data_IF_564522131115
#
_entry.id   IF_564522131115
#
_cell.length_a   1.000
_cell.length_b   1.000
_cell.length_c   1.000
_cell.angle_alpha   90.00
_cell.angle_beta   90.00
_cell.angle_gamma   90.00
#
_symmetry.space_group_name_H-M   'P 1'
#
loop_
_entity.id
_entity.type
_entity.pdbx_description
1 polymer ?
#
# COMPACT_ATOMS: atom_id res chain seq x y z
N UNK A 1 14.90 8.82 -21.40
CA UNK A 1 15.94 8.34 -22.54
C UNK A 1 16.19 6.72 -21.67
N UNK A 2 16.43 5.95 -22.62
CA UNK A 2 16.44 4.24 -22.65
C UNK A 2 17.61 4.21 -21.25
N UNK A 3 18.78 4.86 -21.33
CA UNK A 3 19.56 5.10 -20.31
C UNK A 3 18.81 5.21 -18.56
N UNK A 4 18.13 6.35 -18.88
CA UNK A 4 17.13 6.27 -17.13
C UNK A 4 16.65 5.42 -16.88
N UNK A 5 15.88 4.56 -17.72
CA UNK A 5 15.10 3.60 -17.28
C UNK A 5 16.65 2.07 -16.96
N UNK A 6 17.81 2.05 -17.75
CA UNK A 6 18.60 1.06 -17.07
C UNK A 6 18.99 1.62 -15.76
N UNK A 7 19.40 3.16 -15.17
CA UNK A 7 19.74 3.67 -14.23
C UNK A 7 18.63 2.72 -13.14
N UNK A 8 17.51 3.52 -13.33
CA UNK A 8 16.30 3.18 -11.78
C UNK A 8 16.66 1.53 -11.47
N UNK A 9 16.94 0.61 -12.99
CA UNK A 9 16.21 -0.86 -12.65
C UNK A 9 17.55 -1.04 -12.28
N UNK A 10 19.02 -0.74 -12.31
CA UNK A 10 20.00 -1.01 -11.44
C UNK A 10 20.45 -0.70 -9.73
N UNK A 11 19.82 1.07 -9.65
CA UNK A 11 19.38 1.36 -8.47
C UNK A 11 18.75 0.33 -7.73
N UNK A 12 17.33 -0.26 -8.28
CA UNK A 12 16.10 -0.85 -7.56
C UNK A 12 17.07 -1.92 -7.49
N UNK A 13 17.54 -2.74 -8.20
CA UNK A 13 18.32 -4.22 -8.51
C UNK A 13 19.33 -4.13 -7.38
N UNK A 14 19.97 -3.45 -7.20
CA UNK A 14 20.86 -3.19 -5.83
C UNK A 14 20.07 -2.77 -4.30
N UNK A 15 19.33 -2.31 -3.97
CA UNK A 15 18.51 -1.53 -2.92
C UNK A 15 18.03 -3.29 -2.64
N UNK A 16 17.18 -3.95 -3.95
CA UNK A 16 17.01 -5.03 -3.24
C UNK A 16 17.79 -6.58 -3.30
N UNK A 17 18.80 -6.78 -3.57
CA UNK A 17 19.68 -7.70 -3.08
C UNK A 17 19.86 -7.87 -1.80
N UNK A 18 20.27 -7.10 -0.74
CA UNK A 18 20.52 -6.68 0.43
C UNK A 18 19.40 -7.62 1.19
N UNK A 19 18.10 -6.70 0.99
CA UNK A 19 16.79 -7.63 1.62
C UNK A 19 16.53 -8.99 1.02
N UNK A 20 16.63 -9.65 -0.35
CA UNK A 20 16.27 -10.96 -0.85
C UNK A 20 17.63 -11.51 -0.21
N UNK A 21 18.73 -11.38 -0.01
CA UNK A 21 20.02 -11.87 1.35
C UNK A 21 19.09 -12.69 2.73
N UNK A 22 18.66 -11.39 3.22
CA UNK A 22 18.53 -11.39 4.54
C UNK A 22 16.96 -12.12 4.57
N UNK A 23 16.44 -12.08 3.63
CA UNK A 23 14.93 -12.81 3.63
C UNK A 23 15.61 -14.40 3.40
N UNK A 24 16.11 -14.75 2.47
CA UNK A 24 16.97 -15.86 2.46
C UNK A 24 17.54 -16.59 3.77
N UNK A 25 18.51 -15.48 4.59
CA UNK A 25 19.12 -16.45 5.41
C UNK A 25 18.21 -16.40 7.08
N UNK A 26 16.91 -15.65 6.63
CA UNK A 26 15.71 -15.86 7.80
C UNK A 26 15.24 -17.28 7.86
N UNK A 27 15.01 -17.34 6.16
CA UNK A 27 14.33 -19.00 5.95
C UNK A 27 15.52 -20.15 6.40
N UNK A 28 17.03 -19.99 6.31
CA UNK A 28 17.62 -20.60 6.67
C UNK A 28 17.62 -21.52 7.89
N UNK A 29 17.40 -20.27 8.96
CA UNK A 29 17.68 -20.49 10.39
C UNK A 29 16.28 -21.03 10.77
N UNK A 30 15.41 -20.69 10.07
CA UNK A 30 14.00 -21.31 10.42
C UNK A 30 13.92 -22.99 10.18
N UNK A 31 14.48 -23.22 9.17
CA UNK A 31 14.86 -24.84 8.69
C UNK A 31 15.86 -25.31 9.47
N UNK A 32 17.23 -24.40 9.98
CA UNK A 32 17.73 -25.05 10.99
C UNK A 32 17.16 -24.94 12.90
N UNK A 33 16.25 -24.44 12.85
CA UNK A 33 15.81 -24.00 14.38
C UNK A 33 14.92 -25.52 14.65
N UNK A 34 14.05 -25.71 13.93
CA UNK A 34 13.29 -26.79 13.59
C UNK A 34 14.08 -28.03 13.90
N UNK A 35 14.93 -28.71 13.17
CA UNK A 35 15.59 -29.95 13.80
C UNK A 35 16.36 -29.70 15.12
N UNK A 36 16.23 -28.48 15.43
CA UNK A 36 16.66 -28.68 16.92
C UNK A 36 16.21 -28.78 17.57
N UNK A 37 14.52 -28.15 18.05
CA UNK A 37 13.68 -28.00 18.57
C UNK A 37 13.17 -29.43 18.92
N UNK A 38 13.31 -30.64 17.84
CA UNK A 38 13.08 -31.75 17.70
C UNK A 38 13.93 -33.02 18.29
N UNK A 39 15.48 -32.32 18.80
CA UNK A 39 16.11 -33.13 19.30
C UNK A 39 16.54 -32.65 20.95
N UNK A 40 15.63 -31.60 21.48
CA UNK A 40 16.13 -30.77 22.34
C UNK A 40 14.10 -31.07 23.72
N UNK A 41 13.61 -31.97 23.17
CA UNK A 41 12.41 -32.29 24.12
C UNK A 41 12.51 -32.78 25.63
N UNK A 42 13.57 -32.81 25.67
CA UNK A 42 13.99 -33.67 27.22
C UNK A 42 14.25 -33.21 28.89
N UNK A 43 14.28 -32.12 28.63
CA UNK A 43 14.93 -31.24 29.66
C UNK A 43 14.47 -29.77 30.14
N UNK A 44 13.47 -29.89 30.90
CA UNK A 44 13.09 -28.30 31.30
C UNK A 44 13.35 -27.93 32.31
N UNK A 45 14.55 -26.92 32.50
CA UNK A 45 15.23 -26.04 33.66
C UNK A 45 14.40 -24.84 33.51
N UNK A 46 13.74 -23.87 33.94
CA UNK A 46 13.07 -22.83 34.85
C UNK A 46 14.39 -22.44 35.42
N UNK A 47 15.37 -21.64 34.74
CA UNK A 47 15.98 -20.46 34.63
C UNK A 47 15.37 -19.23 34.36
N UNK A 48 15.18 -18.23 35.45
CA UNK A 48 15.01 -16.83 34.90
C UNK A 48 16.13 -16.16 34.40
N UNK A 49 15.87 -15.62 33.24
CA UNK A 49 16.47 -14.75 32.57
C UNK A 49 15.76 -13.75 32.19
N UNK A 50 16.26 -12.19 33.33
CA UNK A 50 16.05 -11.47 32.68
C UNK A 50 16.62 -10.78 31.49
N UNK A 51 16.03 -10.98 30.10
CA UNK A 51 16.27 -10.92 28.98
C UNK A 51 17.07 -9.45 28.50
N UNK A 52 18.08 -8.68 29.03
CA UNK A 52 18.51 -7.53 28.53
C UNK A 52 18.16 -7.25 26.76
N UNK A 53 17.10 -6.78 26.55
CA UNK A 53 16.89 -6.62 25.22
C UNK A 53 17.73 -5.88 24.71
N UNK A 54 19.02 -5.96 24.29
CA UNK A 54 20.11 -5.16 23.63
C UNK A 54 19.18 -4.60 22.17
N UNK A 55 19.18 -3.37 22.27
CA UNK A 55 18.27 -2.80 20.87
C UNK A 55 18.98 -2.80 19.18
N UNK A 56 18.68 -3.67 19.15
CA UNK A 56 19.06 -4.18 17.26
C UNK A 56 19.01 -2.58 16.90
N UNK A 57 20.25 -2.21 16.45
CA UNK A 57 20.76 -1.03 15.35
C UNK A 57 19.63 -1.09 14.38
N UNK A 58 18.27 0.03 14.32
CA UNK A 58 17.40 0.33 13.60
C UNK A 58 17.44 0.31 12.26
N UNK A 59 18.97 0.35 11.66
CA UNK A 59 19.36 0.37 9.97
C UNK A 59 19.07 -1.38 9.75
N UNK A 60 18.91 -1.98 10.58
CA UNK A 60 19.22 -3.51 10.40
C UNK A 60 18.09 -4.50 10.21
N UNK A 61 16.46 -3.48 9.88
CA UNK A 61 15.35 -3.77 10.48
C UNK A 61 15.16 -3.60 8.63
N UNK A 62 14.95 -5.28 8.30
CA UNK A 62 14.43 -4.99 6.87
C UNK A 62 13.11 -3.89 6.20
N UNK A 63 12.32 -3.25 7.35
CA UNK A 63 11.28 -2.49 7.43
C UNK A 63 11.96 -1.53 7.35
N UNK A 64 13.13 -0.91 7.84
CA UNK A 64 13.85 0.70 7.52
C UNK A 64 14.34 0.73 6.55
N UNK A 65 14.75 -0.11 5.40
CA UNK A 65 15.43 -0.64 4.44
C UNK A 65 14.35 -0.78 3.49
N UNK A 66 12.98 -1.04 3.44
CA UNK A 66 12.12 -0.81 2.47
C UNK A 66 11.44 0.22 2.53
N UNK A 67 11.31 1.02 3.62
CA UNK A 67 10.92 2.56 3.80
C UNK A 67 11.66 3.56 3.16
N UNK A 68 13.41 3.10 3.58
CA UNK A 68 14.02 4.47 2.77
C UNK A 68 14.04 3.85 1.43
N UNK A 69 14.31 2.42 1.19
CA UNK A 69 14.17 2.23 -0.84
C UNK A 69 12.98 3.29 -1.18
N UNK A 70 11.62 2.99 -0.33
CA UNK A 70 10.37 3.74 -1.22
C UNK A 70 10.55 5.35 -0.97
N UNK A 71 10.98 5.75 -0.23
CA UNK A 71 11.13 7.25 -0.31
C UNK A 71 11.91 7.43 -1.13
N UNK A 72 13.29 7.05 -1.06
CA UNK A 72 13.59 7.50 -2.53
C UNK A 72 12.90 7.11 -4.05
N UNK A 73 12.29 5.68 -4.12
CA UNK A 73 12.16 5.58 -5.12
C UNK A 73 10.78 7.03 -5.53
N UNK A 74 10.17 7.31 -4.71
CA UNK A 74 9.14 8.47 -4.80
C UNK A 74 9.37 9.42 -5.12
N UNK A 75 10.90 9.95 -4.22
CA UNK A 75 11.52 11.14 -4.96
C UNK A 75 12.02 11.22 -5.78
N UNK A 76 12.52 10.07 -6.09
CA UNK A 76 12.50 10.26 -7.99
C UNK A 76 11.64 10.56 -8.71
N UNK A 77 10.11 9.91 -8.76
CA UNK A 77 8.80 10.14 -8.96
C UNK A 77 8.54 11.42 -9.13
N UNK A 78 8.89 12.34 -7.95
CA UNK A 78 9.02 14.01 -7.58
C UNK A 78 9.89 14.42 -8.87
N UNK A 79 11.35 14.24 -8.60
CA UNK A 79 12.37 14.86 -9.37
C UNK A 79 11.73 15.36 -10.65
N UNK A 80 11.58 13.46 -11.42
CA UNK A 80 10.98 13.09 -12.56
C UNK A 80 10.16 13.90 -12.73
N UNK A 81 9.13 14.37 -12.31
CA UNK A 81 7.92 15.34 -12.83
C UNK A 81 8.34 16.15 -12.74
N UNK A 82 9.21 17.01 -12.45
CA UNK A 82 9.48 18.15 -12.97
C UNK A 82 9.17 18.68 -14.69
N UNK A 83 9.79 17.70 -15.50
CA UNK A 83 10.60 17.36 -16.60
C UNK A 83 8.97 17.49 -17.38
N UNK A 84 8.04 17.18 -17.11
CA UNK A 84 6.55 17.24 -17.94
C UNK A 84 6.31 18.84 -18.15
N UNK A 85 5.29 18.97 -18.95
CA UNK A 85 4.65 20.40 -19.53
C UNK A 85 3.88 21.06 -18.07
N UNK A 86 3.56 22.12 -17.84
CA UNK A 86 3.21 22.58 -16.74
C UNK A 86 1.44 21.89 -16.60
N UNK A 87 1.05 21.73 -18.05
CA UNK A 87 -0.37 20.63 -17.90
C UNK A 87 -0.59 19.52 -17.15
N UNK A 88 0.44 18.61 -17.30
CA UNK A 88 0.06 17.35 -16.82
C UNK A 88 1.28 17.33 -15.69
N UNK A 89 2.05 18.18 -15.36
CA UNK A 89 2.92 17.97 -14.28
C UNK A 89 2.32 18.31 -12.74
N UNK A 90 0.84 18.59 -13.02
CA UNK A 90 -0.13 19.11 -11.58
C UNK A 90 -0.09 18.05 -10.84
N UNK A 91 -0.40 16.84 -11.66
CA UNK A 91 -0.77 15.17 -10.80
C UNK A 91 0.15 14.94 -9.69
N UNK A 92 1.22 14.22 -10.77
CA UNK A 92 2.40 13.62 -10.28
C UNK A 92 3.29 14.57 -9.22
N UNK A 93 3.45 15.85 -9.21
CA UNK A 93 3.62 17.22 -8.23
C UNK A 93 2.94 16.38 -7.07
N UNK A 94 2.02 16.42 -7.12
CA UNK A 94 0.68 16.83 -5.94
C UNK A 94 0.61 15.30 -4.77
N UNK A 95 0.83 14.11 -5.99
CA UNK A 95 1.07 12.83 -5.35
C UNK A 95 1.97 12.71 -4.74
N UNK A 96 3.16 12.91 -5.62
CA UNK A 96 5.22 12.55 -4.96
C UNK A 96 5.27 13.77 -3.75
N UNK A 97 4.54 14.67 -3.97
CA UNK A 97 4.85 15.83 -2.46
C UNK A 97 4.37 14.97 -1.53
N UNK A 98 2.99 14.48 -1.59
CA UNK A 98 2.18 14.47 -0.58
C UNK A 98 2.83 12.56 0.32
N UNK A 99 2.91 12.04 -0.81
CA UNK A 99 3.89 10.53 -0.73
C UNK A 99 4.44 10.87 0.41
N UNK A 100 5.80 11.41 -0.26
CA UNK A 100 7.27 11.73 0.05
C UNK A 100 7.29 12.63 1.52
N UNK A 101 6.59 13.82 1.94
CA UNK A 101 6.03 13.88 3.21
C UNK A 101 5.60 12.87 4.27
N UNK A 102 4.50 12.13 3.69
CA UNK A 102 4.33 11.20 4.68
C UNK A 102 5.35 9.60 5.22
N UNK A 103 6.30 9.37 3.93
CA UNK A 103 7.35 8.57 3.73
C UNK A 103 8.47 8.87 4.95
N UNK A 104 9.03 10.23 4.64
CA UNK A 104 9.55 11.27 5.52
C UNK A 104 9.12 11.58 6.66
N UNK A 105 7.72 11.11 6.83
CA UNK A 105 7.59 11.05 8.74
C UNK A 105 7.46 9.64 8.99
N UNK A 106 7.26 8.90 8.17
CA UNK A 106 7.59 7.26 8.80
C UNK A 106 9.09 7.27 8.96
N UNK A 107 10.12 7.72 8.17
CA UNK A 107 11.17 7.35 8.41
C UNK A 107 12.14 7.88 9.62
N UNK A 108 11.36 9.11 10.10
CA UNK A 108 11.83 10.01 11.02
C UNK A 108 11.38 9.18 12.32
N UNK A 109 10.39 8.76 12.16
CA UNK A 109 9.63 8.03 13.03
C UNK A 109 10.40 6.87 13.63
N UNK A 110 11.96 6.28 12.64
CA UNK A 110 12.07 4.98 12.92
C UNK A 110 13.14 5.45 13.92
N UNK A 111 13.63 6.96 13.50
CA UNK A 111 14.48 7.36 14.42
C UNK A 111 13.96 7.80 15.79
N UNK A 112 12.99 8.69 15.87
CA UNK A 112 12.33 9.07 16.96
C UNK A 112 11.20 8.55 17.05
N UNK A 113 11.08 7.51 18.32
CA UNK A 113 10.18 6.72 18.69
C UNK A 113 9.33 7.48 19.74
N UNK A 114 9.23 8.47 20.14
CA UNK A 114 9.16 9.30 20.78
C UNK A 114 7.85 10.25 20.05
N UNK A 115 7.97 10.53 19.01
CA UNK A 115 7.79 11.07 17.84
C UNK A 115 6.17 10.65 17.62
N UNK A 116 6.27 9.13 17.12
CA UNK A 116 5.00 8.81 16.55
C UNK A 116 4.09 8.41 17.85
N UNK A 117 4.70 8.09 19.30
CA UNK A 117 3.66 8.32 20.04
C UNK A 117 2.50 9.28 20.41
N UNK A 118 3.14 10.65 20.00
CA UNK A 118 2.65 11.63 19.93
C UNK A 118 1.33 11.54 18.41
N UNK A 119 1.62 10.93 17.51
CA UNK A 119 0.83 11.31 16.07
C UNK A 119 0.06 9.89 16.47
N UNK A 120 0.55 8.68 16.65
CA UNK A 120 -0.88 7.39 16.77
C UNK A 120 -1.96 8.18 17.80
N UNK A 121 -2.10 8.59 18.70
CA UNK A 121 -3.02 8.81 19.78
C UNK A 121 -3.62 9.81 19.04
N UNK A 122 -3.14 10.79 18.61
CA UNK A 122 -4.14 11.86 17.63
C UNK A 122 -4.78 11.46 16.59
N UNK A 123 -4.49 11.30 15.55
CA UNK A 123 -4.54 10.70 14.30
C UNK A 123 -5.47 9.72 14.01
N UNK A 124 -5.22 8.38 14.67
CA UNK A 124 -5.84 6.99 14.89
C UNK A 124 -6.78 6.73 15.47
N UNK A 125 -6.83 7.32 16.57
CA UNK A 125 -7.58 7.59 17.45
C UNK A 125 -8.70 7.62 17.29
N UNK A 126 -9.07 9.05 16.21
CA UNK A 126 -10.37 9.48 15.96
C UNK A 126 -10.48 8.91 14.26
N UNK A 127 -9.71 7.82 14.03
CA UNK A 127 -10.04 7.23 12.55
C UNK A 127 -10.41 6.00 13.35
N UNK A 128 -10.20 5.55 14.35
CA UNK A 128 -10.20 4.45 15.53
C UNK A 128 -11.95 4.61 15.91
N UNK A 129 -13.23 5.23 15.32
CA UNK A 129 -14.08 5.20 15.45
C UNK A 129 -14.44 3.77 15.07
N UNK A 130 -14.60 2.49 15.56
CA UNK A 130 -15.81 2.01 15.74
C UNK A 130 -15.62 0.10 15.88
N UNK A 131 -14.31 -0.29 15.32
CA UNK A 131 -14.49 -1.65 15.10
C UNK A 131 -13.36 -2.83 15.70
N UNK A 132 -12.44 -2.13 15.96
CA UNK A 132 -11.10 -2.90 17.16
C UNK A 132 -11.38 -4.04 18.21
N UNK A 133 -12.29 -3.83 19.46
CA UNK A 133 -12.52 -4.31 20.25
C UNK A 133 -12.80 -5.88 19.84
N UNK A 134 -12.68 -6.48 18.76
CA UNK A 134 -12.31 -7.66 18.54
C UNK A 134 -11.00 -8.45 17.78
N UNK A 135 -10.21 -7.77 17.40
CA UNK A 135 -9.33 -8.53 17.04
C UNK A 135 -7.94 -8.72 17.61
N UNK A 136 -7.64 -7.58 18.52
CA UNK A 136 -6.43 -7.18 19.47
C UNK A 136 -6.57 -8.54 20.73
N UNK A 137 -7.52 -9.43 20.60
CA UNK A 137 -6.85 -10.44 21.09
C UNK A 137 -6.21 -12.18 20.66
N UNK A 138 -5.96 -11.84 18.98
CA UNK A 138 -5.69 -13.10 17.87
C UNK A 138 -4.56 -13.24 17.83
N UNK A 139 -3.29 -12.15 18.28
CA UNK A 139 -2.05 -12.15 17.66
C UNK A 139 -1.22 -12.96 18.57
N UNK A 140 -1.37 -14.61 17.86
CA UNK A 140 -0.95 -15.55 17.91
C UNK A 140 -1.11 -16.56 16.91
N UNK A 141 -1.57 -16.20 16.30
CA UNK A 141 -1.72 -17.38 15.45
C UNK A 141 -1.92 -16.67 14.06
N UNK A 142 -0.92 -15.55 12.84
CA UNK A 142 -0.52 -15.20 11.91
C UNK A 142 -0.95 -15.74 10.75
N UNK A 143 -2.60 -16.17 10.32
CA UNK A 143 -3.25 -16.35 8.95
C UNK A 143 -3.06 -15.03 8.66
N UNK A 144 -2.36 -15.76 7.43
CA UNK A 144 -1.86 -14.42 6.02
C UNK A 144 -3.13 -14.63 5.37
N UNK A 145 -4.74 -14.67 5.50
CA UNK A 145 -5.40 -14.95 5.00
C UNK A 145 -6.07 -13.00 4.97
N UNK A 146 -6.45 -12.45 5.76
CA UNK A 146 -6.62 -10.97 5.91
C UNK A 146 -5.80 -10.47 4.60
N UNK A 147 -4.21 -10.61 4.78
CA UNK A 147 -3.66 -10.00 3.73
C UNK A 147 -3.80 -10.18 2.12
N UNK A 148 -4.18 -11.62 1.78
CA UNK A 148 -4.24 -12.18 0.75
C UNK A 148 -5.38 -11.83 -0.03
N UNK A 149 -6.57 -11.70 0.96
CA UNK A 149 -8.05 -11.20 0.67
C UNK A 149 -7.63 -9.67 0.10
N UNK A 150 -6.89 -8.42 0.57
CA UNK A 150 -6.94 -7.37 0.77
C UNK A 150 -6.24 -7.07 -0.93
N UNK A 151 -5.08 -7.94 -1.20
CA UNK A 151 -4.13 -8.37 -2.02
C UNK A 151 -5.05 -8.32 -3.27
N UNK A 152 -6.13 -9.64 -3.42
CA UNK A 152 -7.34 -9.73 -3.61
C UNK A 152 -8.38 -9.04 -4.17
N UNK A 153 -8.22 -8.10 -3.31
CA UNK A 153 -9.82 -6.60 -3.22
C UNK A 153 -8.76 -6.01 -4.13
N UNK A 154 -7.61 -5.23 -4.58
CA UNK A 154 -6.72 -4.58 -4.93
C UNK A 154 -6.60 -5.30 -6.41
N UNK A 155 -6.32 -6.24 -6.94
CA UNK A 155 -5.97 -6.48 -8.02
C UNK A 155 -7.45 -6.51 -8.76
N UNK A 156 -8.56 -7.22 -8.29
CA UNK A 156 -10.02 -7.20 -8.78
C UNK A 156 -10.32 -5.73 -9.11
N UNK A 157 -9.79 -4.46 -8.28
CA UNK A 157 -10.11 -3.52 -8.25
C UNK A 157 -9.56 -2.85 -10.14
N UNK A 158 -8.34 -3.07 -9.62
CA UNK A 158 -7.18 -2.95 -10.91
C UNK A 158 -8.38 -3.74 -12.59
N UNK A 159 -8.35 -5.70 -12.62
CA UNK A 159 -9.38 -5.63 -13.15
C UNK A 159 -10.42 -5.06 -13.68
N UNK A 160 -11.16 -5.00 -12.68
CA UNK A 160 -12.35 -4.18 -13.59
C UNK A 160 -12.28 -2.59 -13.85
N UNK A 161 -11.31 -1.52 -13.46
CA UNK A 161 -11.05 -0.71 -14.03
C UNK A 161 -10.65 -0.91 -15.13
N UNK A 162 -9.70 -1.83 -15.73
CA UNK A 162 -9.48 -2.29 -17.07
C UNK A 162 -10.86 -2.68 -18.02
N UNK A 163 -11.32 -3.17 -17.23
CA UNK A 163 -12.56 -3.30 -18.13
C UNK A 163 -13.81 -2.95 -18.19
N UNK A 164 -14.37 -2.49 -17.59
CA UNK A 164 -15.38 -1.46 -16.97
C UNK A 164 -15.18 0.01 -17.24
N UNK A 165 -14.24 0.77 -16.78
CA UNK A 165 -13.43 1.99 -16.81
C UNK A 165 -13.63 2.34 -15.57
N UNK A 166 -13.03 3.42 -15.03
CA UNK A 166 -12.52 3.96 -13.99
C UNK A 166 -13.83 4.56 -13.09
N UNK A 167 -14.62 5.15 -13.87
CA UNK A 167 -16.43 5.74 -12.88
C UNK A 167 -16.53 4.67 -12.28
N UNK A 168 -16.76 3.32 -13.58
CA UNK A 168 -18.00 2.52 -12.85
C UNK A 168 -17.33 1.06 -12.04
N UNK A 169 -16.27 1.35 -12.36
CA UNK A 169 -15.52 0.35 -11.45
C UNK A 169 -15.50 1.00 -10.30
N UNK A 170 -14.92 2.03 -10.27
CA UNK A 170 -14.83 2.69 -8.40
C UNK A 170 -16.25 2.78 -7.39
N UNK A 171 -16.95 2.72 -8.46
CA UNK A 171 -18.52 2.22 -7.85
C UNK A 171 -18.70 1.28 -7.36
N UNK A 172 -19.05 0.01 -8.53
CA UNK A 172 -19.30 -0.85 -7.90
C UNK A 172 -18.06 -1.64 -6.85
N UNK A 173 -16.64 -1.37 -7.05
CA UNK A 173 -15.47 -1.88 -5.87
C UNK A 173 -16.29 -1.11 -4.78
N UNK A 174 -16.46 0.46 -4.30
CA UNK A 174 -16.27 0.78 -3.09
C UNK A 174 -18.21 0.14 -2.59
N UNK A 175 -18.75 -0.31 -3.59
CA UNK A 175 -20.13 -1.01 -3.10
C UNK A 175 -19.81 -2.30 -2.97
N UNK A 176 -19.61 -3.01 -3.51
CA UNK A 176 -19.05 -4.66 -3.14
C UNK A 176 -17.91 -4.84 -1.74
N UNK A 177 -16.65 -3.33 -1.11
CA UNK A 177 -16.37 -3.73 -0.27
C UNK A 177 -17.21 -3.32 0.88
N UNK A 178 -18.22 -2.01 0.75
CA UNK A 178 -18.79 -1.62 1.71
C UNK A 178 -19.90 -2.83 2.11
N UNK A 179 -20.22 -3.68 1.48
CA UNK A 179 -20.90 -4.77 1.77
C UNK A 179 -19.97 -5.27 2.16
N UNK A 180 -18.96 -6.24 1.67
CA UNK A 180 -18.09 -7.41 2.21
C UNK A 180 -18.03 -7.59 3.40
N UNK A 181 -16.77 -6.19 3.61
CA UNK A 181 -15.84 -6.05 4.63
C UNK A 181 -16.77 -4.99 5.40
N UNK A 182 -16.85 -4.17 4.76
CA UNK A 182 -17.97 -3.04 6.06
C UNK A 182 -18.96 -3.19 6.88
N UNK A 183 -19.56 -4.62 6.41
CA UNK A 183 -20.79 -5.91 7.34
C UNK A 183 -21.92 -4.35 7.31
N UNK A 184 -21.80 -3.38 6.39
CA UNK A 184 -22.91 -2.31 6.47
C UNK A 184 -24.24 -2.70 6.12
N UNK A 185 -25.20 -2.24 6.45
CA UNK A 185 -26.57 -2.72 5.73
C UNK A 185 -26.66 -1.38 4.55
N UNK A 186 -27.45 -2.47 3.63
CA UNK A 186 -26.79 -2.24 2.00
C UNK A 186 -27.22 -0.55 1.55
N UNK A 187 -28.95 -0.31 2.38
CA UNK A 187 -29.23 1.01 2.12
C UNK A 187 -28.03 1.98 2.60
N UNK A 188 -26.82 1.77 3.54
CA UNK A 188 -25.81 3.01 4.24
C UNK A 188 -25.15 2.74 2.97
N UNK A 189 -24.56 1.41 2.81
CA UNK A 189 -23.26 0.95 1.68
C UNK A 189 -23.72 1.58 0.11
N UNK A 190 -24.93 1.81 0.06
CA UNK A 190 -25.48 2.42 -1.49
C UNK A 190 -25.36 4.05 -1.04
N UNK A 191 -25.84 4.53 -0.17
CA UNK A 191 -25.17 6.06 0.24
C UNK A 191 -24.34 6.16 0.45
N UNK A 192 -23.41 6.25 1.13
CA UNK A 192 -22.01 5.93 1.57
C UNK A 192 -21.54 5.89 -0.18
N UNK A 193 -21.31 5.01 -0.76
CA UNK A 193 -20.91 5.00 -2.15
C UNK A 193 -21.49 5.82 -2.95
N UNK A 194 -22.50 6.53 -3.15
CA UNK A 194 -23.21 7.36 -4.23
C UNK A 194 -22.46 8.70 -3.56
N UNK A 195 -22.67 9.26 -2.22
CA UNK A 195 -21.48 10.21 -1.48
C UNK A 195 -20.23 10.35 -2.39
N UNK A 196 -19.45 9.38 -1.66
CA UNK A 196 -18.15 9.03 -2.30
C UNK A 196 -17.91 8.97 -3.53
N UNK A 197 -18.42 8.76 -4.80
CA UNK A 197 -18.26 8.70 -6.47
C UNK A 197 -18.68 9.98 -6.71
N UNK A 198 -19.60 10.86 -6.09
CA UNK A 198 -19.85 12.39 -6.27
C UNK A 198 -18.59 13.11 -6.38
N UNK A 199 -18.13 13.14 -4.52
CA UNK A 199 -16.79 13.72 -4.25
C UNK A 199 -15.80 13.66 -4.99
N UNK A 200 -15.78 11.90 -5.85
CA UNK A 200 -14.79 11.83 -6.57
C UNK A 200 -14.92 12.38 -8.23
N UNK A 201 -16.36 12.35 -8.76
CA UNK A 201 -16.18 12.80 -9.93
C UNK A 201 -16.37 14.55 -9.88
N UNK A 202 -16.50 15.29 -9.01
CA UNK A 202 -16.70 16.53 -8.41
C UNK A 202 -14.74 16.91 -8.57
N UNK A 203 -14.19 16.50 -7.58
CA UNK A 203 -12.43 16.45 -8.03
C UNK A 203 -12.02 16.24 -9.31
N UNK A 204 -12.33 14.87 -10.30
CA UNK A 204 -11.80 14.68 -11.71
C UNK A 204 -12.29 16.04 -12.25
N UNK A 205 -13.82 16.15 -12.16
CA UNK A 205 -14.21 17.79 -13.06
C UNK A 205 -13.14 18.96 -12.56
N UNK A 206 -12.78 19.00 -11.59
CA UNK A 206 -12.09 20.43 -10.62
C UNK A 206 -10.56 20.23 -11.04
N UNK A 207 -10.14 19.22 -11.63
CA UNK A 207 -8.79 18.66 -11.85
C UNK A 207 -8.89 18.37 -13.47
N UNK A 208 -10.03 18.39 -14.06
CA UNK A 208 -9.99 18.22 -15.50
C UNK A 208 -9.21 17.35 -16.08
N UNK A 209 -9.11 15.87 -15.79
CA UNK A 209 -8.81 14.70 -15.94
C UNK A 209 -9.61 13.90 -16.62
N UNK A 210 -9.30 13.76 -18.12
CA UNK A 210 -10.47 13.05 -18.80
C UNK A 210 -10.21 11.15 -18.18
N UNK A 211 -11.03 10.80 -17.80
CA UNK A 211 -11.77 9.38 -17.69
C UNK A 211 -11.45 8.38 -18.03
N UNK A 212 -10.68 7.23 -18.29
CA UNK A 212 -10.59 6.27 -18.74
C UNK A 212 -11.59 5.53 -18.81
N UNK A 213 -12.38 5.45 -19.95
CA UNK A 213 -13.79 4.65 -20.20
C UNK A 213 -14.03 3.15 -19.97
N UNK A 214 -12.78 2.59 -20.04
CA UNK A 214 -12.62 1.05 -19.93
C UNK A 214 -12.51 0.71 -21.65
N UNK A 215 -12.18 -0.40 -21.30
CA UNK A 215 -11.99 -1.53 -22.81
C UNK A 215 -13.32 -1.90 -23.58
N UNK A 216 -14.52 -2.08 -22.40
CA UNK A 216 -15.42 -2.39 -23.30
C UNK A 216 -16.37 -1.66 -24.22
N UNK A 217 -15.77 -0.07 -24.40
CA UNK A 217 -16.55 0.68 -25.53
C UNK A 217 -16.21 0.29 -26.70
N UNK A 218 -14.65 -0.17 -26.34
CA UNK A 218 -14.42 -0.27 -27.60
C UNK A 218 -14.22 -1.68 -28.58
N UNK A 219 -15.18 -2.47 -27.59
CA UNK A 219 -15.46 -4.09 -28.05
C UNK A 219 -17.14 -3.93 -28.93
N UNK A 220 -17.87 -2.88 -28.11
CA UNK A 220 -19.27 -2.67 -28.76
C UNK A 220 -18.92 -0.98 -29.67
N UNK A 221 -18.83 -1.06 -30.72
CA UNK A 221 -18.76 0.48 -31.24
C UNK A 221 -20.56 1.02 -31.58
N UNK A 222 -20.99 2.14 -30.87
CA UNK A 222 -22.15 2.43 -31.20
C UNK A 222 -22.89 2.62 -30.04
N UNK A 223 -22.97 2.31 -28.87
CA UNK A 223 -23.80 2.34 -27.78
C UNK A 223 -22.82 3.23 -26.52
N UNK A 224 -21.97 2.93 -26.43
CA UNK A 224 -21.29 3.47 -25.64
C UNK A 224 -19.59 4.28 -25.44
N UNK A 225 -19.18 4.17 -27.07
CA UNK A 225 -17.70 4.19 -27.73
C UNK A 225 -17.59 6.17 -27.96
N UNK A 226 -17.47 6.52 -27.38
CA UNK A 226 -16.74 7.73 -27.54
C UNK A 226 -15.65 8.16 -27.36
N UNK A 227 -15.05 7.40 -27.83
CA UNK A 227 -13.09 7.77 -27.82
C UNK A 227 -12.64 9.16 -28.84
N UNK A 228 -13.32 9.99 -28.12
CA UNK A 228 -11.81 10.91 -29.11
C UNK A 228 -10.36 10.65 -28.82
N UNK A 229 -9.98 9.98 -30.53
CA UNK A 229 -8.74 10.04 -30.59
C UNK A 229 -8.29 11.25 -30.36
N UNK A 230 -7.46 11.60 -29.88
CA UNK A 230 -6.83 13.32 -30.22
C UNK A 230 -6.38 13.43 -31.34
N UNK A 231 -6.85 13.70 -32.33
CA UNK A 231 -6.25 13.98 -33.38
C UNK A 231 -4.93 14.65 -33.44
N UNK A 232 -3.77 13.46 -33.74
CA UNK A 232 -2.82 14.22 -34.19
C UNK A 232 -1.96 15.04 -34.96
#
# INVERSE_FOLDING_TARGET
SPISIALIILIFTMMFLPFVKSWLQRRKSRANGAEKSEQSGAAVSSTDSSVEIKRAKPWKSGEFIFTAATTAFVFLILLTSFEFSEKVRQIPVLVSSAASILLLGLLAGHFYPALMKRVDVGFFEEMKCKDEDQETKKAENESHAPAIRIILWIVGLFAAILLIGLKVSIFLFLLSFLWSEGKMKPWKALLSAAVGIAVFLAGMSYLGVDLWLGAIPSIIPGILGGSLIPRI
#
